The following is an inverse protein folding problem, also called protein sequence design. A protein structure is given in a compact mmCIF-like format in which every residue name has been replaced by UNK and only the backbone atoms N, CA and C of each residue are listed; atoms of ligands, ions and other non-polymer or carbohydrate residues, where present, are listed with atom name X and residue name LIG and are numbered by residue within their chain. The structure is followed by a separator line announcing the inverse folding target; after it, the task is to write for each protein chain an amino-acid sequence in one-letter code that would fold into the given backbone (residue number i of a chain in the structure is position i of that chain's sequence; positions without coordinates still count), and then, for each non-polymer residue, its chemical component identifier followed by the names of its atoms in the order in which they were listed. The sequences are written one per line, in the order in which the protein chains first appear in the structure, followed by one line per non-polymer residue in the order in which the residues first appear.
data_IF_871988282552
#
_entry.id   IF_871988282552
#
_cell.length_a   1.000
_cell.length_b   1.000
_cell.length_c   1.000
_cell.angle_alpha   90.00
_cell.angle_beta   90.00
_cell.angle_gamma   90.00
#
_symmetry.space_group_name_H-M   'P 1'
#
loop_
_entity.id
_entity.type
_entity.pdbx_description
1 polymer ?
#
# COMPACT_ATOMS: atom_id res chain seq x y z
N UNK A 1 25.76 -29.49 -11.09
CA UNK A 1 25.60 -28.18 -9.76
C UNK A 1 23.68 -28.08 -10.51
N UNK A 2 22.84 -28.40 -10.39
CA UNK A 2 21.47 -28.36 -10.61
C UNK A 2 20.98 -26.84 -10.02
N UNK A 3 20.50 -26.67 -10.94
CA UNK A 3 19.99 -25.00 -11.29
C UNK A 3 18.11 -25.42 -10.46
N UNK A 4 18.57 -24.86 -9.24
CA UNK A 4 17.05 -24.30 -8.47
C UNK A 4 16.00 -24.04 -9.23
N UNK A 5 15.45 -24.69 -9.78
CA UNK A 5 14.13 -24.11 -10.52
C UNK A 5 13.11 -23.65 -9.69
N UNK A 6 12.65 -22.45 -9.11
CA UNK A 6 12.09 -21.66 -8.11
C UNK A 6 10.95 -22.65 -7.82
N UNK A 7 10.69 -23.08 -6.72
CA UNK A 7 9.50 -24.00 -6.27
C UNK A 7 8.85 -22.86 -5.99
N UNK A 8 7.58 -23.47 -6.46
CA UNK A 8 6.13 -22.98 -6.64
C UNK A 8 5.85 -21.80 -5.15
N UNK A 9 5.81 -20.60 -6.01
CA UNK A 9 5.79 -19.81 -5.07
C UNK A 9 4.13 -19.43 -4.78
N UNK A 10 4.17 -19.29 -3.74
CA UNK A 10 2.42 -19.33 -2.87
C UNK A 10 1.67 -17.87 -3.83
N UNK A 11 0.52 -17.90 -4.66
CA UNK A 11 0.54 -17.12 -5.91
C UNK A 11 -0.29 -16.08 -5.16
N UNK A 12 -1.23 -16.47 -4.23
CA UNK A 12 -2.35 -14.86 -3.84
C UNK A 12 -1.57 -14.00 -2.73
N UNK A 13 -1.18 -13.77 -1.71
CA UNK A 13 -0.72 -13.10 -0.90
C UNK A 13 -0.03 -11.56 -1.80
N UNK A 14 0.33 -11.97 -2.46
CA UNK A 14 1.28 -10.87 -3.37
C UNK A 14 0.08 -10.03 -4.27
N UNK A 15 -0.68 -10.13 -4.72
CA UNK A 15 -1.40 -9.83 -5.40
C UNK A 15 -2.36 -8.60 -4.23
N UNK A 16 -2.98 -9.10 -3.08
CA UNK A 16 -3.16 -8.43 -2.20
C UNK A 16 -2.32 -7.19 -1.97
N UNK A 17 -0.85 -7.13 -1.76
CA UNK A 17 0.06 -5.85 -1.56
C UNK A 17 0.01 -5.28 -2.70
N UNK A 18 0.21 -5.59 -3.95
CA UNK A 18 0.01 -4.89 -5.37
C UNK A 18 -1.38 -3.84 -5.27
N UNK A 19 -2.79 -4.67 -5.24
CA UNK A 19 -3.59 -3.67 -5.13
C UNK A 19 -3.93 -2.61 -3.38
N UNK A 20 -3.02 -2.93 -2.78
CA UNK A 20 -2.95 -2.07 -1.38
C UNK A 20 -2.24 -0.91 -2.08
N UNK A 21 -0.92 -0.94 -2.92
CA UNK A 21 0.02 -0.24 -3.25
C UNK A 21 -0.40 0.81 -4.48
N UNK A 22 -1.68 0.26 -5.42
CA UNK A 22 -2.27 0.95 -6.69
C UNK A 22 -3.14 2.04 -5.66
N UNK A 23 -3.69 1.76 -5.01
CA UNK A 23 -4.92 2.26 -4.45
C UNK A 23 -4.35 3.60 -3.33
N UNK A 24 -3.08 2.92 -2.41
CA UNK A 24 -2.56 4.03 -1.48
C UNK A 24 -1.64 4.87 -1.76
N UNK A 25 -0.70 4.73 -3.15
CA UNK A 25 0.56 4.89 -3.24
C UNK A 25 1.81 4.99 -2.45
N UNK A 26 1.58 3.73 -1.11
CA UNK A 26 2.79 3.92 -0.12
C UNK A 26 3.96 3.28 -0.53
N UNK A 27 4.79 3.34 0.43
CA UNK A 27 6.41 2.88 0.20
C UNK A 27 6.05 1.45 0.29
N UNK A 28 6.97 0.73 -0.25
CA UNK A 28 6.62 -0.65 -0.28
C UNK A 28 7.22 -1.39 1.41
N UNK A 29 8.49 -0.50 1.51
CA UNK A 29 8.88 -0.62 2.89
C UNK A 29 7.43 -0.48 3.99
N UNK A 30 6.75 0.64 3.59
CA UNK A 30 5.82 0.87 4.77
C UNK A 30 4.87 -0.18 4.52
N UNK A 31 4.15 -0.62 3.18
CA UNK A 31 3.32 -1.99 3.18
C UNK A 31 4.08 -3.41 4.19
N UNK A 32 5.35 -3.23 4.30
CA UNK A 32 5.94 -4.88 4.73
C UNK A 32 5.88 -4.38 6.50
N UNK A 33 5.90 -3.29 6.59
CA UNK A 33 5.56 -3.49 8.35
C UNK A 33 4.23 -2.92 8.46
N UNK A 34 3.09 -2.64 7.96
CA UNK A 34 1.72 -2.73 8.29
C UNK A 34 1.09 -3.89 8.97
N UNK A 35 0.48 -3.64 10.41
CA UNK A 35 -0.14 -4.53 11.43
C UNK A 35 -2.26 -3.80 10.69
N UNK A 36 -2.00 -5.48 11.28
CA UNK A 36 -3.71 -5.21 11.38
C UNK A 36 -4.14 -3.78 12.05
N UNK A 37 -4.11 -3.53 12.95
CA UNK A 37 -4.46 -2.34 14.01
C UNK A 37 -3.90 -0.94 13.42
N UNK A 38 -3.63 -1.05 12.00
CA UNK A 38 -2.97 0.12 11.43
C UNK A 38 -4.29 0.83 10.60
N UNK A 39 -5.64 -0.42 10.32
CA UNK A 39 -6.93 -0.35 9.61
C UNK A 39 -7.98 0.74 10.76
N UNK A 40 -8.34 1.49 10.73
CA UNK A 40 -9.28 2.13 10.55
C UNK A 40 -10.84 1.91 10.18
N UNK A 41 -11.55 0.99 10.05
CA UNK A 41 -12.53 0.73 8.86
C UNK A 41 -13.51 0.95 9.32
N UNK A 42 -13.79 1.52 10.89
CA UNK A 42 -15.43 2.30 11.55
C UNK A 42 -15.12 3.57 11.73
N UNK A 43 -14.23 4.44 11.46
CA UNK A 43 -14.03 5.82 11.23
C UNK A 43 -14.89 6.57 10.25
N UNK A 44 -15.61 7.72 10.61
CA UNK A 44 -16.42 8.11 9.62
C UNK A 44 -15.59 8.34 8.22
N UNK A 45 -14.26 8.67 8.20
CA UNK A 45 -13.66 8.74 7.30
C UNK A 45 -12.41 7.26 7.07
N UNK A 46 -12.90 5.98 6.10
CA UNK A 46 -11.77 4.38 6.56
C UNK A 46 -10.71 4.97 6.27
N UNK A 47 -9.96 4.82 6.99
CA UNK A 47 -7.99 5.11 6.61
C UNK A 47 -7.18 4.49 6.91
N UNK A 48 -5.89 4.37 6.72
CA UNK A 48 -4.52 3.40 7.06
C UNK A 48 -4.03 4.35 7.45
N UNK A 49 -3.14 4.30 8.56
CA UNK A 49 -2.51 4.95 9.44
C UNK A 49 -0.84 4.37 9.23
N UNK A 50 -0.52 4.76 8.65
CA UNK A 50 1.14 5.17 8.39
C UNK A 50 2.09 6.16 9.50
N UNK A 51 2.81 5.30 10.31
CA UNK A 51 3.49 5.72 11.23
C UNK A 51 4.16 4.94 12.20
N UNK A 52 4.92 5.69 12.93
CA UNK A 52 6.41 5.14 13.65
C UNK A 52 6.03 4.12 15.05
N UNK A 53 4.71 4.40 15.32
CA UNK A 53 4.43 4.27 17.02
C UNK A 53 3.36 3.39 16.78
N UNK A 54 2.96 2.28 17.29
CA UNK A 54 1.42 1.61 17.54
C UNK A 54 0.71 2.71 18.30
N UNK A 55 -0.22 2.44 18.70
CA UNK A 55 -1.55 3.35 19.38
C UNK A 55 -0.83 3.70 20.89
N UNK A 56 -0.02 2.62 21.50
CA UNK A 56 0.14 2.73 22.87
C UNK A 56 1.58 3.84 22.80
N UNK A 57 1.78 4.35 22.08
CA UNK A 57 3.40 4.95 21.88
C UNK A 57 4.68 3.91 21.52
N UNK A 58 4.27 3.04 21.58
CA UNK A 58 5.57 1.96 21.77
C UNK A 58 6.01 2.35 20.30
N UNK A 59 7.49 2.20 19.23
CA UNK A 59 7.98 2.23 18.29
C UNK A 59 8.00 0.88 17.73
N UNK A 60 7.11 0.50 17.24
CA UNK A 60 7.19 -0.47 16.36
C UNK A 60 7.85 -1.01 15.33
N UNK A 61 7.80 0.27 14.16
CA UNK A 61 8.29 0.27 12.46
C UNK A 61 9.64 1.70 12.29
N UNK A 62 9.44 1.87 11.35
CA UNK A 62 10.36 2.83 10.94
C UNK A 62 9.40 3.48 9.75
N UNK A 63 9.73 4.81 9.57
CA UNK A 63 9.66 5.82 8.81
C UNK A 63 10.68 6.41 8.34
N UNK A 64 10.88 6.94 6.96
CA UNK A 64 12.16 7.26 6.35
C UNK A 64 12.24 8.43 6.54
N UNK A 65 11.40 9.42 6.69
CA UNK A 65 11.04 11.17 6.52
C UNK A 65 10.07 11.19 8.12
N UNK A 66 9.78 12.55 8.73
CA UNK A 66 9.11 12.82 9.70
C UNK A 66 7.69 13.04 8.45
N UNK A 67 7.77 13.65 8.01
CA UNK A 67 6.66 13.62 6.47
C UNK A 67 6.12 12.46 6.39
N UNK A 68 6.77 11.03 6.11
CA UNK A 68 5.53 9.73 5.90
C UNK A 68 4.77 9.58 7.29
N UNK A 69 4.34 10.07 8.68
CA UNK A 69 3.51 9.71 9.45
C UNK A 69 2.25 10.80 8.96
N UNK A 70 1.10 9.66 8.45
CA UNK A 70 0.12 10.37 7.83
C UNK A 70 -1.11 9.24 8.03
N UNK A 71 -2.43 9.77 7.95
CA UNK A 71 -3.58 8.78 7.49
C UNK A 71 -3.94 8.77 6.13
N UNK A 72 -4.01 7.77 5.51
CA UNK A 72 -4.52 7.27 4.23
C UNK A 72 -6.25 7.06 3.76
N UNK A 73 -7.16 7.64 3.34
CA UNK A 73 -8.13 7.05 2.98
C UNK A 73 -8.21 6.37 2.05
N UNK A 74 -9.07 5.24 2.80
CA UNK A 74 -9.16 3.76 1.66
C UNK A 74 -10.59 3.82 1.07
N UNK A 75 -9.99 3.64 -0.52
CA UNK A 75 -10.64 3.81 -1.64
C UNK A 75 -11.97 2.76 -1.65
N UNK A 76 -13.11 3.21 -1.65
CA UNK A 76 -13.90 1.88 -1.68
C UNK A 76 -14.15 1.06 -2.11
N UNK A 77 -13.51 0.45 -3.49
CA UNK A 77 -13.05 -0.21 -4.26
C UNK A 77 -12.50 -1.62 -3.15
N UNK A 78 -11.07 -0.98 -2.18
CA UNK A 78 -10.41 -1.82 -1.24
C UNK A 78 -11.73 -2.96 -0.18
N UNK A 79 -12.64 -2.00 0.22
CA UNK A 79 -13.89 -2.45 0.73
C UNK A 79 -14.07 -3.57 0.14
N UNK A 80 -14.94 -2.90 -1.04
CA UNK A 80 -15.82 -4.20 -2.16
C UNK A 80 -14.91 -5.36 -2.23
N UNK A 81 -13.74 -5.13 -2.72
CA UNK A 81 -12.74 -6.49 -2.71
C UNK A 81 -12.29 -7.12 -1.68
N UNK A 82 -12.59 -6.79 -0.16
CA UNK A 82 -12.86 -7.82 0.87
C UNK A 82 -11.61 -7.29 1.31
N UNK A 83 -10.82 -6.22 1.62
CA UNK A 83 -10.05 -5.47 2.33
C UNK A 83 -10.20 -6.04 3.97
N UNK A 84 -11.43 -5.44 4.56
CA UNK A 84 -11.63 -5.76 5.58
C UNK A 84 -11.37 -7.58 5.95
N UNK A 85 -12.15 -8.01 5.85
CA UNK A 85 -12.19 -9.40 5.51
C UNK A 85 -10.89 -10.01 5.78
N UNK A 86 -10.21 -9.78 4.69
CA UNK A 86 -8.90 -10.02 4.68
C UNK A 86 -8.23 -9.51 5.65
N UNK A 87 -8.18 -8.24 6.20
CA UNK A 87 -7.34 -7.99 7.44
C UNK A 87 -7.73 -8.33 9.31
N UNK A 88 -8.77 -9.10 9.01
CA UNK A 88 -9.50 -9.40 9.88
C UNK A 88 -8.71 -11.02 10.74
N UNK A 89 -8.90 -11.91 8.83
CA UNK A 89 -8.55 -12.79 9.16
C UNK A 89 -7.27 -13.22 9.23
N UNK A 90 -5.91 -11.99 8.89
CA UNK A 90 -4.15 -11.91 9.84
C UNK A 90 -4.73 -11.67 10.75
N UNK A 91 -5.08 -10.38 11.57
CA UNK A 91 -5.69 -10.41 12.87
C UNK A 91 -5.83 -11.68 13.22
N UNK A 92 -6.49 -12.68 13.13
CA UNK A 92 -7.07 -13.59 13.96
C UNK A 92 -5.44 -15.29 14.20
N UNK A 93 -5.58 -15.25 13.00
CA UNK A 93 -4.57 -16.39 12.56
C UNK A 93 -3.18 -16.01 13.38
N UNK A 94 -2.44 -14.58 13.50
CA UNK A 94 -1.14 -13.93 13.87
C UNK A 94 -1.45 -12.74 14.61
N UNK A 95 -1.56 -12.74 15.66
CA UNK A 95 -1.66 -12.10 16.67
C UNK A 95 -0.45 -10.76 16.67
N UNK A 96 0.04 -9.63 16.18
CA UNK A 96 0.87 -8.67 16.79
C UNK A 96 1.90 -8.81 15.31
N UNK A 97 1.48 -10.10 14.54
CA UNK A 97 2.23 -10.20 12.94
C UNK A 97 2.21 -9.25 11.89
N UNK A 98 2.70 -9.05 11.03
CA UNK A 98 2.67 -7.84 9.94
C UNK A 98 1.88 -8.72 9.08
N UNK A 99 1.05 -8.09 8.10
CA UNK A 99 0.17 -8.36 7.65
C UNK A 99 1.04 -9.08 6.04
N UNK A 100 1.70 -8.28 5.87
CA UNK A 100 3.09 -8.54 4.47
C UNK A 100 4.03 -8.79 4.85
N UNK A 101 4.22 -9.63 6.10
CA UNK A 101 5.59 -10.19 6.65
C UNK A 101 6.48 -11.11 5.73
N UNK A 102 5.89 -11.59 4.68
CA UNK A 102 6.50 -13.10 3.40
C UNK A 102 7.27 -12.31 2.92
N UNK A 103 7.25 -11.17 2.81
CA UNK A 103 8.06 -10.25 1.54
C UNK A 103 9.75 -9.93 2.89
N UNK A 104 9.88 -10.79 3.76
CA UNK A 104 11.18 -10.62 4.33
C UNK A 104 12.08 -12.11 3.79
N UNK A 105 13.03 -10.91 2.63
CA UNK A 105 14.07 -11.01 2.44
C UNK A 105 15.09 -11.32 3.20
N UNK A 106 15.91 -11.67 5.01
CA UNK A 106 16.28 -11.10 5.22
C UNK A 106 16.50 -10.41 6.60
N UNK A 107 17.67 -10.41 7.25
CA UNK A 107 17.51 -10.03 8.88
C UNK A 107 16.97 -8.47 9.08
N UNK A 108 16.91 -8.56 10.40
CA UNK A 108 15.85 -6.82 10.92
C UNK A 108 16.75 -5.75 9.79
N UNK A 109 15.29 -5.13 8.98
CA UNK A 109 15.31 -3.71 8.47
C UNK A 109 15.59 -3.76 6.96
N UNK A 110 15.83 -5.14 6.53
CA UNK A 110 15.62 -5.23 5.02
C UNK A 110 14.40 -5.80 4.25
N UNK A 111 13.52 -5.21 4.84
CA UNK A 111 12.01 -5.49 4.52
C UNK A 111 11.51 -4.89 2.78
N UNK A 112 12.71 -3.93 1.97
CA UNK A 112 12.20 -3.66 0.93
C UNK A 112 13.02 -4.47 -0.11
N UNK A 113 13.97 -5.18 0.01
CA UNK A 113 14.31 -5.98 -0.97
C UNK A 113 13.74 -7.43 -1.55
N UNK A 114 12.55 -8.39 -0.24
CA UNK A 114 11.91 -8.97 -1.51
C UNK A 114 10.98 -8.63 -1.61
N UNK A 115 9.80 -7.56 -1.78
CA UNK A 115 8.91 -6.75 -2.28
C UNK A 115 9.62 -6.06 -3.64
N UNK A 116 10.53 -5.27 -3.36
CA UNK A 116 11.03 -5.10 -5.16
C UNK A 116 11.70 -6.18 -5.75
N UNK A 117 12.40 -6.93 -5.33
CA UNK A 117 12.42 -8.52 -6.26
C UNK A 117 11.31 -9.25 -6.61
N UNK A 118 10.17 -9.16 -5.83
CA UNK A 118 9.08 -9.57 -5.82
C UNK A 118 8.21 -8.90 -7.06
N UNK A 119 8.30 -7.11 -7.22
CA UNK A 119 7.71 -6.38 -8.20
C UNK A 119 8.47 -6.48 -9.24
N UNK A 120 9.98 -6.47 -9.44
CA UNK A 120 10.67 -6.55 -10.31
C UNK A 120 10.73 -8.36 -11.77
N UNK A 121 10.38 -9.48 -10.55
CA UNK A 121 9.66 -10.84 -11.08
C UNK A 121 8.79 -10.93 -11.72
N UNK A 122 7.69 -10.25 -11.27
CA UNK A 122 6.22 -9.82 -11.86
C UNK A 122 5.92 -8.69 -13.21
N UNK A 123 7.07 -8.19 -12.61
CA UNK A 123 6.76 -7.24 -14.18
C UNK A 123 7.58 -7.81 -15.05
N UNK A 124 8.43 -8.73 -14.99
CA UNK A 124 9.21 -9.17 -16.22
C UNK A 124 8.61 -10.32 -16.65
N UNK A 125 7.86 -11.09 -15.95
CA UNK A 125 6.82 -12.14 -16.40
C UNK A 125 5.48 -11.57 -17.53
N UNK A 126 5.42 -10.45 -16.61
CA UNK A 126 3.92 -9.51 -17.70
C UNK A 126 4.83 -8.74 -18.78
N UNK A 127 6.42 -8.89 -19.01
CA UNK A 127 6.82 -8.15 -20.10
C UNK A 127 6.38 -6.70 -20.03
N UNK A 128 6.17 -6.27 -18.84
CA UNK A 128 6.12 -4.61 -18.72
C UNK A 128 7.10 -4.38 -17.29
N UNK A 129 8.31 -4.57 -17.70
CA UNK A 129 9.58 -4.35 -16.70
C UNK A 129 9.75 -3.35 -17.84
N UNK A 130 10.68 -2.43 -17.12
CA UNK A 130 11.65 -1.50 -17.78
C UNK A 130 12.74 -0.83 -16.49
N UNK A 131 14.01 -0.75 -17.17
CA UNK A 131 14.97 -0.82 -15.97
C UNK A 131 14.93 0.61 -15.48
N UNK A 132 15.25 0.50 -13.98
CA UNK A 132 15.22 1.79 -13.11
C UNK A 132 13.58 1.88 -12.53
N UNK A 133 12.38 1.41 -13.09
CA UNK A 133 11.14 1.58 -12.92
C UNK A 133 11.16 0.57 -11.89
N UNK A 134 11.30 -0.94 -11.47
CA UNK A 134 10.84 -1.51 -10.64
C UNK A 134 10.95 -1.39 -9.21
N UNK A 135 11.77 0.23 -8.84
CA UNK A 135 11.41 1.02 -7.62
C UNK A 135 10.41 1.36 -7.64
N UNK A 136 9.00 0.87 -6.67
CA UNK A 136 8.43 2.01 -6.62
C UNK A 136 7.36 2.31 -7.88
N UNK A 137 7.25 1.38 -8.99
CA UNK A 137 6.55 1.29 -9.99
C UNK A 137 4.76 1.77 -9.42
N UNK A 138 4.39 1.41 -8.48
CA UNK A 138 2.85 1.19 -8.44
C UNK A 138 2.56 2.67 -7.46
N UNK A 139 3.68 2.81 -7.14
CA UNK A 139 3.27 4.45 -6.52
C UNK A 139 3.34 5.45 -7.45
N UNK A 140 4.53 5.63 -8.28
CA UNK A 140 4.60 6.33 -9.22
C UNK A 140 3.32 6.16 -10.23
N UNK A 141 2.70 5.38 -10.63
CA UNK A 141 1.48 4.88 -11.41
C UNK A 141 0.22 5.57 -10.13
N UNK A 142 0.31 5.43 -9.00
CA UNK A 142 -0.48 5.85 -8.29
C UNK A 142 -0.35 7.55 -8.25
N UNK A 143 0.68 8.49 -8.41
CA UNK A 143 0.82 9.85 -8.41
C UNK A 143 0.55 9.94 -10.13
N UNK A 144 1.03 9.95 -10.80
CA UNK A 144 0.78 9.69 -12.00
C UNK A 144 -1.07 9.56 -12.91
N UNK A 145 -1.33 8.74 -12.12
CA UNK A 145 -2.80 8.67 -12.66
C UNK A 145 -3.86 9.72 -11.62
N UNK A 146 -3.46 10.48 -10.41
CA UNK A 146 -4.28 11.64 -9.65
C UNK A 146 -3.85 12.99 -10.12
N UNK A 147 -2.60 13.18 -10.66
CA UNK A 147 -1.75 13.70 -11.62
C UNK A 147 -2.69 14.09 -13.38
N UNK A 148 -3.03 12.47 -13.87
CA UNK A 148 -3.66 12.88 -14.69
C UNK A 148 -5.26 13.26 -14.53
N UNK A 149 -5.95 13.00 -13.88
CA UNK A 149 -7.36 13.57 -13.43
C UNK A 149 -7.13 15.37 -12.61
N UNK A 150 -6.72 16.06 -12.97
CA UNK A 150 -5.84 16.98 -12.18
C UNK A 150 -6.25 17.43 -10.97
N UNK A 151 -5.42 16.15 -10.29
CA UNK A 151 -5.21 16.37 -8.72
C UNK A 151 -4.23 16.95 -8.36
N UNK A 152 -4.21 18.26 -7.74
CA UNK A 152 -2.89 19.27 -7.71
C UNK A 152 -1.77 18.85 -6.81
N UNK A 153 -0.90 18.60 -6.76
CA UNK A 153 0.65 17.87 -6.72
C UNK A 153 0.63 18.60 -4.85
N UNK A 154 0.01 19.32 -4.31
CA UNK A 154 -0.20 19.29 -3.15
C UNK A 154 -0.96 18.29 -2.40
N UNK A 155 -2.37 18.11 -3.07
CA UNK A 155 -3.32 16.71 -2.58
C UNK A 155 -2.50 15.63 -2.16
N UNK A 156 -1.98 15.04 -3.99
CA UNK A 156 -1.00 14.23 -3.79
C UNK A 156 0.01 14.05 -2.87
N UNK A 157 1.06 14.60 -2.69
CA UNK A 157 2.05 15.18 -1.72
C UNK A 157 1.33 14.47 -0.35
N UNK A 158 0.54 15.26 0.17
CA UNK A 158 -0.51 14.30 1.30
C UNK A 158 -0.88 13.07 1.63
N UNK A 159 -1.55 12.37 0.31
CA UNK A 159 -1.71 11.53 0.34
C UNK A 159 -0.34 10.49 0.60
N UNK A 160 0.81 10.95 -0.26
CA UNK A 160 1.83 9.93 -0.45
C UNK A 160 3.16 10.13 0.60
N UNK A 161 2.99 11.15 1.67
CA UNK A 161 3.83 11.64 2.38
C UNK A 161 4.92 12.28 1.54
N UNK A 162 5.33 13.57 0.62
CA UNK A 162 6.09 14.21 0.32
C UNK A 162 6.11 15.27 1.36
N UNK A 163 7.43 15.79 1.34
CA UNK A 163 7.53 17.37 1.88
C UNK A 163 6.73 18.42 1.22
N UNK A 164 5.67 19.04 1.84
CA UNK A 164 6.02 20.18 0.71
C UNK A 164 6.76 21.07 0.35
N UNK A 165 7.46 21.59 -0.60
CA UNK A 165 8.53 21.74 -1.55
C UNK A 165 8.74 23.10 -1.20
N UNK A 166 7.17 24.11 -0.78
CA UNK A 166 6.77 25.69 -0.58
C UNK A 166 6.41 26.21 0.33
N UNK A 167 7.46 27.17 0.46
CA UNK A 167 7.16 28.14 1.86
C UNK A 167 5.32 28.16 2.56
N UNK A 168 5.24 28.25 1.20
CA UNK A 168 3.48 28.32 1.21
C UNK A 168 2.53 27.26 1.79
N UNK A 169 3.48 26.13 1.34
CA UNK A 169 2.87 24.77 2.18
C UNK A 169 2.83 24.46 3.65
N UNK A 170 3.38 26.00 4.66
CA UNK A 170 3.63 25.66 6.09
C UNK A 170 2.31 26.52 6.52
N UNK A 171 1.76 27.35 5.74
CA UNK A 171 0.59 27.86 6.34
C UNK A 171 -0.81 27.45 6.24
N UNK A 172 -0.93 26.20 5.20
CA UNK A 172 -2.17 25.52 5.76
C UNK A 172 -1.82 24.01 6.31
N UNK A 173 -3.07 24.00 7.15
CA UNK A 173 -2.71 22.81 7.99
C UNK A 173 -2.27 21.96 7.83
N UNK A 174 -2.49 20.91 8.71
CA UNK A 174 -2.77 19.38 8.35
C UNK A 174 -3.91 19.08 7.25
N UNK A 175 -2.82 18.85 6.34
CA UNK A 175 -4.16 18.33 4.93
C UNK A 175 -5.73 17.21 5.36
N UNK A 176 -7.07 17.87 5.74
CA UNK A 176 -7.90 17.11 6.29
C UNK A 176 -7.99 16.03 5.61
N UNK A 177 -8.33 14.71 6.16
CA UNK A 177 -8.65 13.49 5.47
C UNK A 177 -9.89 13.30 4.98
N UNK A 178 -10.93 14.64 4.70
CA UNK A 178 -12.17 14.55 3.52
C UNK A 178 -11.13 15.09 2.33
N UNK A 179 -11.11 16.10 2.54
CA UNK A 179 -9.65 16.51 1.22
C UNK A 179 -9.25 15.59 0.60
N UNK A 180 -8.46 15.00 1.45
CA UNK A 180 -7.53 13.76 0.95
C UNK A 180 -8.28 12.12 0.20
N UNK A 181 -9.70 12.14 0.77
CA UNK A 181 -10.73 11.18 0.49
C UNK A 181 -10.99 11.56 -0.49
N UNK A 182 -11.42 12.94 -1.02
CA UNK A 182 -12.29 13.74 -2.41
C UNK A 182 -10.81 13.33 -3.12
N UNK A 183 -9.48 13.64 -2.92
CA UNK A 183 -8.55 13.42 -4.10
C UNK A 183 -8.71 11.96 -4.57
N UNK A 184 -8.57 10.99 -3.90
CA UNK A 184 -8.28 9.36 -4.06
C UNK A 184 -9.68 9.15 -4.49
N UNK A 185 -10.80 9.86 -4.55
CA UNK A 185 -12.02 9.13 -5.55
C UNK A 185 -11.57 9.58 -6.99
N UNK A 186 -11.01 10.79 -6.92
CA UNK A 186 -10.11 10.82 -8.58
C UNK A 186 -9.75 9.61 -9.42
N UNK A 187 -9.19 8.95 -8.29
CA UNK A 187 -8.66 7.96 -8.89
C UNK A 187 -8.61 6.78 -9.98
N UNK A 188 -8.65 6.97 -10.73
CA UNK A 188 -9.03 5.75 -12.25
C UNK A 188 -8.21 5.14 -12.79
N UNK A 189 -7.98 4.10 -13.14
CA UNK A 189 -7.61 2.75 -13.58
C UNK A 189 -7.35 2.68 -15.34
N UNK A 190 -8.64 3.43 -15.74
CA UNK A 190 -9.77 3.34 -17.15
C UNK A 190 -10.00 1.94 -17.27
N UNK A 191 -10.41 0.77 -16.46
CA UNK A 191 -10.78 -0.20 -16.15
C UNK A 191 -11.90 -0.01 -14.80
N UNK A 192 -12.89 -0.97 -14.62
CA UNK A 192 -13.19 -1.59 -13.33
C UNK A 192 -12.29 -2.83 -12.84
N UNK A 193 -11.78 -2.50 -11.63
CA UNK A 193 -10.78 -3.27 -11.01
C UNK A 193 -11.45 -4.51 -10.57
N UNK A 194 -12.93 -3.77 -9.58
CA UNK A 194 -13.34 -4.80 -8.89
C UNK A 194 -14.26 -5.85 -9.67
N UNK A 195 -14.98 -5.25 -10.87
CA UNK A 195 -15.00 -6.44 -12.09
C UNK A 195 -14.00 -7.38 -12.87
N UNK A 196 -12.42 -6.56 -13.11
CA UNK A 196 -11.71 -7.36 -13.05
C UNK A 196 -11.48 -8.54 -12.16
N UNK A 197 -11.29 -8.37 -11.25
CA UNK A 197 -10.72 -9.77 -10.10
C UNK A 197 -12.18 -10.32 -9.42
N UNK A 198 -13.03 -9.96 -9.90
CA UNK A 198 -14.32 -10.80 -9.79
C UNK A 198 -14.82 -10.55 -8.70
N UNK A 199 -15.30 -9.27 -8.01
CA UNK A 199 -15.86 -9.06 -6.52
C UNK A 199 -15.12 -8.92 -5.40
N UNK A 200 -15.30 -10.05 -4.41
CA UNK A 200 -14.78 -9.90 -3.13
C UNK A 200 -13.35 -10.19 -3.41
N UNK A 201 -12.35 -10.19 -3.92
CA UNK A 201 -10.99 -10.96 -4.52
C UNK A 201 -10.19 -11.30 -3.03
N UNK A 202 -10.54 -10.43 -1.91
CA UNK A 202 -9.66 -11.22 -0.86
C UNK A 202 -10.57 -12.19 0.03
N UNK A 203 -11.54 -12.27 -0.33
CA UNK A 203 -12.22 -13.03 0.78
C UNK A 203 -12.61 -14.67 -0.39
N UNK A 204 -12.07 -14.84 -1.71
CA UNK A 204 -12.36 -15.64 -2.64
C UNK A 204 -10.83 -16.65 -2.41
N UNK A 205 -9.74 -16.67 -1.66
CA UNK A 205 -8.51 -17.55 -1.36
C UNK A 205 -8.59 -18.49 -0.62
N UNK A 206 -8.45 -19.72 -0.69
CA UNK A 206 -8.53 -20.50 -0.43
C UNK A 206 -8.48 -20.17 1.19
N UNK A 207 -9.07 -21.05 2.48
CA UNK A 207 -8.91 -21.45 3.70
C UNK A 207 -7.66 -22.55 3.86
N UNK A 208 -6.58 -21.98 4.27
CA UNK A 208 -5.38 -22.79 4.35
C UNK A 208 -5.91 -23.79 5.65
#
# INVERSE_FOLDING_TARGET
MPGHRPTEMPSWRRAEAWILLMYTGMRAGELCQLLPADFRFDADIPHLKVRKTDDSGKATKSVKNKTSVRDVPLHPDLITLGLRAFVERCAKRHSGERLFGCFRLGGPGKFTDGITQFSRRYLQALKLHAPGRANHVWRHTFVDRLRKVGCPDEEIGALVGHSAGTMTSKYGGAFPLSRKRDALLKLSFGFDVVNVLGGPFWCKQPKF
#
